data_IF_976279781499
#
_entry.id   IF_976279781499
#
_cell.length_a   1.000
_cell.length_b   1.000
_cell.length_c   1.000
_cell.angle_alpha   90.00
_cell.angle_beta   90.00
_cell.angle_gamma   90.00
#
_symmetry.space_group_name_H-M   'P 1'
#
loop_
_entity.id
_entity.type
_entity.pdbx_description
1 polymer ?
#
# COMPACT_ATOMS: atom_id res chain seq x y z
N UNK A 1 -0.69 8.55 -10.48
CA UNK A 1 0.28 7.77 -9.67
C UNK A 1 1.01 6.96 -10.80
N UNK A 2 2.37 7.53 -11.52
CA UNK A 2 3.06 7.09 -12.36
C UNK A 2 3.78 5.99 -12.16
N UNK A 3 3.85 4.57 -11.76
CA UNK A 3 4.37 3.68 -12.20
C UNK A 3 5.71 4.16 -13.51
N UNK A 4 6.44 4.90 -12.68
CA UNK A 4 7.60 4.69 -13.88
C UNK A 4 7.96 3.87 -14.32
N UNK A 5 7.36 3.17 -15.16
CA UNK A 5 8.12 1.96 -15.92
C UNK A 5 9.80 3.06 -16.48
N UNK A 6 10.91 2.36 -15.71
CA UNK A 6 12.10 2.26 -16.38
C UNK A 6 12.28 2.19 -17.77
N UNK A 7 11.81 3.19 -18.92
CA UNK A 7 12.65 3.39 -19.55
C UNK A 7 13.72 1.91 -19.78
N UNK A 8 13.26 1.05 -20.80
CA UNK A 8 13.91 0.72 -21.90
C UNK A 8 15.47 1.32 -21.28
N UNK A 9 16.29 0.60 -20.39
CA UNK A 9 17.85 0.30 -21.19
C UNK A 9 17.48 -0.55 -21.85
N UNK A 10 17.95 -0.26 -23.17
CA UNK A 10 16.91 -0.95 -24.40
C UNK A 10 17.22 -2.27 -24.61
N UNK A 11 16.57 -2.68 -25.64
CA UNK A 11 16.51 -3.75 -26.71
C UNK A 11 17.76 -3.46 -27.23
N UNK A 12 18.49 -2.49 -27.27
CA UNK A 12 20.08 -2.15 -28.13
C UNK A 12 21.10 -2.61 -27.08
N UNK A 13 21.31 -2.86 -25.83
CA UNK A 13 22.23 -3.49 -25.24
C UNK A 13 22.27 -4.98 -25.40
N UNK A 14 20.98 -5.72 -25.13
CA UNK A 14 20.96 -6.86 -25.43
C UNK A 14 20.88 -7.28 -26.80
N UNK A 15 20.33 -6.34 -27.94
CA UNK A 15 20.38 -6.71 -29.56
C UNK A 15 21.96 -6.55 -30.26
N UNK A 16 22.87 -5.32 -29.20
CA UNK A 16 24.18 -5.83 -29.37
C UNK A 16 25.14 -7.47 -28.77
N UNK A 17 24.80 -7.46 -27.75
CA UNK A 17 25.32 -8.84 -27.15
C UNK A 17 24.31 -9.98 -28.32
N UNK A 18 23.38 -10.25 -28.61
CA UNK A 18 22.97 -11.15 -29.37
C UNK A 18 23.41 -11.10 -30.85
N UNK A 19 23.98 -9.92 -31.32
CA UNK A 19 24.68 -9.90 -32.77
C UNK A 19 25.78 -10.85 -32.68
N UNK A 20 26.37 -10.07 -31.48
CA UNK A 20 28.19 -10.93 -31.62
C UNK A 20 28.36 -12.51 -31.32
N UNK A 21 27.00 -12.81 -30.51
CA UNK A 21 26.64 -13.94 -30.27
C UNK A 21 26.44 -14.89 -31.49
N UNK A 22 25.20 -14.31 -32.31
CA UNK A 22 25.14 -14.58 -33.65
C UNK A 22 25.83 -15.25 -34.76
N UNK A 23 27.00 -13.93 -34.79
CA UNK A 23 28.26 -13.34 -35.54
C UNK A 23 28.99 -14.68 -35.04
N UNK A 24 29.49 -14.78 -34.21
CA UNK A 24 30.35 -16.02 -33.97
C UNK A 24 29.75 -17.83 -33.64
N UNK A 25 28.79 -17.99 -33.40
CA UNK A 25 28.04 -18.99 -33.60
C UNK A 25 28.45 -19.12 -35.66
N UNK A 26 27.89 -18.08 -36.62
CA UNK A 26 28.27 -18.13 -37.75
C UNK A 26 29.63 -18.33 -38.53
N UNK A 27 30.16 -17.93 -37.50
CA UNK A 27 31.89 -17.81 -37.91
C UNK A 27 32.32 -19.45 -37.58
N UNK A 28 31.69 -19.76 -36.32
CA UNK A 28 32.02 -20.69 -35.53
C UNK A 28 31.24 -21.85 -36.92
N UNK A 29 30.46 -21.95 -37.42
CA UNK A 29 29.98 -22.94 -38.53
C UNK A 29 30.29 -22.90 -40.00
N UNK A 30 31.32 -21.32 -40.28
CA UNK A 30 31.99 -21.43 -41.19
C UNK A 30 33.48 -21.85 -41.30
N UNK A 31 33.83 -22.04 -40.21
CA UNK A 31 35.85 -22.60 -39.83
C UNK A 31 35.55 -24.24 -39.78
N UNK A 32 34.68 -24.59 -38.94
CA UNK A 32 34.61 -26.06 -38.84
C UNK A 32 35.33 -27.19 -39.60
N UNK A 33 34.74 -27.12 -40.94
CA UNK A 33 35.27 -27.61 -42.09
C UNK A 33 36.74 -28.06 -41.86
N UNK A 34 37.69 -27.08 -40.88
CA UNK A 34 39.53 -27.41 -41.70
C UNK A 34 39.90 -27.87 -40.44
N UNK A 35 39.38 -27.99 -39.16
CA UNK A 35 39.41 -28.48 -37.60
C UNK A 35 39.34 -29.32 -37.42
N UNK A 36 40.35 -30.39 -36.79
CA UNK A 36 40.55 -31.98 -36.43
C UNK A 36 38.65 -32.04 -35.61
N UNK A 37 38.38 -32.88 -35.48
CA UNK A 37 37.57 -33.72 -34.70
C UNK A 37 37.34 -33.04 -33.23
N UNK A 38 38.12 -33.47 -32.62
CA UNK A 38 38.84 -33.13 -31.53
C UNK A 38 38.57 -31.82 -31.29
N UNK A 39 38.97 -31.01 -31.87
CA UNK A 39 38.57 -29.36 -32.07
C UNK A 39 37.42 -28.80 -32.07
N UNK A 40 36.77 -29.72 -33.02
CA UNK A 40 35.43 -29.47 -33.11
C UNK A 40 34.47 -29.98 -32.05
N UNK A 41 34.41 -30.39 -31.02
CA UNK A 41 34.07 -31.28 -30.60
C UNK A 41 34.18 -30.47 -29.03
N UNK A 42 35.29 -29.99 -28.93
CA UNK A 42 35.75 -28.90 -27.81
C UNK A 42 35.31 -27.48 -27.94
N UNK A 43 35.13 -26.74 -29.20
CA UNK A 43 34.81 -25.81 -29.36
C UNK A 43 33.05 -25.97 -29.48
N UNK A 44 32.18 -26.97 -29.84
CA UNK A 44 31.01 -26.99 -29.81
C UNK A 44 30.65 -26.62 -28.59
N UNK A 45 31.23 -27.22 -27.68
CA UNK A 45 30.50 -27.33 -26.41
C UNK A 45 31.44 -26.12 -25.69
N UNK A 46 32.24 -25.34 -26.32
CA UNK A 46 32.41 -23.57 -25.66
C UNK A 46 31.05 -22.70 -26.02
N UNK A 47 31.17 -22.79 -27.44
CA UNK A 47 29.75 -22.53 -27.93
C UNK A 47 28.47 -22.66 -27.42
N UNK A 48 28.28 -23.58 -26.89
CA UNK A 48 26.89 -24.28 -26.87
C UNK A 48 26.92 -23.90 -25.14
N UNK A 49 27.81 -23.96 -24.43
CA UNK A 49 28.01 -23.51 -22.89
C UNK A 49 27.71 -22.32 -22.85
N UNK A 50 28.35 -21.36 -23.65
CA UNK A 50 28.15 -19.53 -23.58
C UNK A 50 26.80 -19.22 -24.21
N UNK A 51 26.49 -19.95 -25.20
CA UNK A 51 24.86 -19.87 -25.47
C UNK A 51 23.39 -19.90 -24.50
N UNK A 52 24.17 -21.13 -23.62
CA UNK A 52 23.12 -21.03 -22.60
C UNK A 52 23.32 -20.16 -21.88
N UNK A 53 24.53 -20.06 -21.35
CA UNK A 53 24.60 -18.82 -20.30
C UNK A 53 24.36 -17.51 -20.77
N UNK A 54 23.95 -16.95 -21.57
CA UNK A 54 23.76 -16.11 -22.34
C UNK A 54 22.49 -15.55 -22.36
N UNK A 55 21.66 -16.39 -22.72
CA UNK A 55 19.86 -16.93 -22.35
C UNK A 55 19.79 -16.58 -21.17
N UNK A 56 20.45 -17.82 -20.45
CA UNK A 56 20.01 -17.46 -18.80
C UNK A 56 19.89 -15.86 -18.37
N UNK A 57 21.15 -15.59 -18.79
CA UNK A 57 22.01 -13.95 -18.48
C UNK A 57 20.59 -12.73 -19.23
N UNK A 58 20.51 -13.00 -20.52
CA UNK A 58 19.32 -12.39 -21.11
C UNK A 58 18.10 -12.00 -20.25
N UNK A 59 17.68 -13.64 -20.23
CA UNK A 59 16.50 -14.02 -19.52
C UNK A 59 15.82 -13.65 -18.29
N UNK A 60 17.21 -14.12 -17.46
CA UNK A 60 16.77 -14.14 -15.96
C UNK A 60 16.29 -12.99 -15.38
N UNK A 61 16.65 -11.94 -15.71
CA UNK A 61 15.59 -10.33 -15.07
C UNK A 61 14.56 -10.52 -15.34
N UNK A 62 14.36 -10.35 -17.35
CA UNK A 62 12.90 -10.73 -17.22
C UNK A 62 11.76 -11.13 -16.63
N UNK A 63 12.48 -12.64 -16.22
CA UNK A 63 11.43 -13.82 -15.77
C UNK A 63 11.31 -13.66 -14.45
N UNK A 64 12.28 -13.31 -13.60
CA UNK A 64 12.40 -12.92 -12.43
C UNK A 64 11.81 -11.33 -12.03
N UNK A 65 11.36 -10.43 -12.53
CA UNK A 65 11.01 -9.68 -12.77
C UNK A 65 9.30 -10.05 -13.02
N UNK A 66 8.79 -11.09 -14.08
CA UNK A 66 6.99 -11.84 -14.59
C UNK A 66 7.26 -12.19 -13.22
N UNK A 67 8.04 -13.22 -12.67
CA UNK A 67 7.01 -14.17 -11.58
C UNK A 67 7.16 -13.35 -10.51
N UNK A 68 8.33 -12.18 -9.85
CA UNK A 68 7.86 -11.58 -8.60
C UNK A 68 6.13 -10.57 -8.84
N UNK A 69 6.42 -9.88 -9.99
CA UNK A 69 4.92 -9.21 -10.55
C UNK A 69 3.48 -10.21 -10.61
N UNK A 70 3.79 -11.24 -10.86
CA UNK A 70 2.50 -12.54 -10.76
C UNK A 70 2.01 -12.56 -9.35
N UNK A 71 3.32 -13.22 -8.52
CA UNK A 71 3.47 -13.28 -7.16
C UNK A 71 2.73 -12.31 -6.22
N UNK A 72 3.05 -10.65 -6.50
CA UNK A 72 2.33 -9.71 -6.02
C UNK A 72 0.67 -9.74 -6.64
N UNK A 73 0.39 -10.02 -7.83
CA UNK A 73 -0.65 -9.89 -7.83
C UNK A 73 -1.80 -11.18 -7.99
N UNK A 74 -1.14 -12.05 -7.45
CA UNK A 74 -1.75 -13.23 -6.65
C UNK A 74 -2.18 -12.82 -5.58
N UNK A 75 -1.34 -12.09 -5.07
CA UNK A 75 -1.38 -11.63 -3.13
C UNK A 75 -1.99 -10.94 -3.09
N UNK A 76 -2.60 -9.87 -3.94
CA UNK A 76 -3.04 -8.38 -3.71
C UNK A 76 -4.47 -9.04 -3.91
N UNK A 77 -5.02 -9.60 -4.76
CA UNK A 77 -6.43 -10.55 -5.21
C UNK A 77 -7.04 -11.34 -4.02
N UNK A 78 -5.79 -12.22 -3.58
CA UNK A 78 -5.99 -12.97 -2.52
C UNK A 78 -6.55 -11.89 -1.04
N UNK A 79 -5.95 -10.82 -0.61
CA UNK A 79 -6.09 -10.14 0.35
C UNK A 79 -7.18 -9.25 0.22
N UNK A 80 -7.66 -8.76 -1.58
CA UNK A 80 -8.28 -8.00 -1.55
C UNK A 80 -10.13 -7.93 -1.08
N UNK A 81 -10.31 -8.91 -0.48
CA UNK A 81 -11.68 -9.32 0.26
C UNK A 81 -11.73 -9.15 1.18
N UNK A 82 -10.27 -8.98 2.24
CA UNK A 82 -10.14 -8.66 3.31
C UNK A 82 -9.74 -6.92 3.26
N UNK A 83 -9.34 -6.49 2.47
CA UNK A 83 -9.16 -4.80 2.52
C UNK A 83 -10.75 -4.22 2.31
N UNK A 84 -11.45 -4.77 1.06
CA UNK A 84 -13.07 -4.42 1.19
C UNK A 84 -13.85 -4.69 2.54
N UNK A 85 -13.69 -5.68 3.17
CA UNK A 85 -14.15 -5.98 4.37
C UNK A 85 -13.68 -4.64 5.84
N UNK A 86 -12.23 -3.85 5.29
CA UNK A 86 -11.76 -2.90 6.30
C UNK A 86 -12.84 -1.65 5.66
N UNK A 87 -12.57 -1.40 4.50
CA UNK A 87 -13.48 0.16 4.25
C UNK A 87 -14.75 -0.11 4.27
N UNK A 88 -15.10 -1.06 4.34
CA UNK A 88 -16.90 -1.32 4.46
C UNK A 88 -16.91 -1.22 6.33
N UNK A 89 -16.31 -1.49 7.35
CA UNK A 89 -15.99 -1.28 8.74
C UNK A 89 -15.23 0.26 8.92
N UNK A 90 -14.78 0.81 7.85
CA UNK A 90 -14.35 2.10 8.18
C UNK A 90 -15.64 2.80 7.78
N UNK A 91 -16.50 2.46 7.12
CA UNK A 91 -17.57 3.27 6.93
C UNK A 91 -18.59 3.59 7.90
N UNK A 92 -18.33 2.59 8.41
CA UNK A 92 -19.50 2.83 10.34
C UNK A 92 -18.79 4.01 10.75
N UNK A 93 -17.80 4.16 10.65
CA UNK A 93 -17.28 5.55 12.17
C UNK A 93 -17.82 7.08 11.41
N UNK A 94 -17.83 6.90 10.01
CA UNK A 94 -18.34 7.86 9.63
C UNK A 94 -20.02 8.23 9.05
N UNK A 95 -20.45 7.44 9.47
CA UNK A 95 -21.43 7.16 9.42
C UNK A 95 -22.61 7.78 10.37
N UNK A 96 -23.52 8.77 9.45
CA UNK A 96 -24.15 9.97 10.56
C UNK A 96 -25.59 9.51 11.48
N UNK A 97 -25.87 8.47 11.01
CA UNK A 97 -26.59 7.52 11.86
C UNK A 97 -26.48 6.92 12.70
N UNK A 98 -25.20 6.41 12.85
CA UNK A 98 -24.35 5.76 13.96
C UNK A 98 -23.87 6.28 15.40
N UNK A 99 -24.72 6.02 16.12
CA UNK A 99 -24.54 6.35 17.72
C UNK A 99 -23.35 6.03 18.58
N UNK A 100 -22.12 5.26 17.79
CA UNK A 100 -21.41 4.57 18.53
C UNK A 100 -20.14 4.52 18.01
N UNK A 101 -20.23 5.95 17.44
CA UNK A 101 -18.57 6.18 16.53
C UNK A 101 -17.91 7.43 17.69
N UNK A 102 -17.17 7.70 17.79
CA UNK A 102 -15.98 9.09 18.63
C UNK A 102 -16.92 10.37 17.81
N UNK A 103 -17.32 10.51 16.94
CA UNK A 103 -17.32 11.57 16.05
C UNK A 103 -19.22 12.18 16.78
N UNK A 104 -19.44 11.02 16.75
CA UNK A 104 -21.46 11.30 16.90
C UNK A 104 -21.42 11.54 19.12
N UNK A 105 -20.54 11.13 20.03
CA UNK A 105 -20.12 11.25 21.05
C UNK A 105 -19.54 12.71 21.24
N UNK A 106 -18.72 13.09 20.78
CA UNK A 106 -17.89 14.55 20.45
C UNK A 106 -18.87 15.83 19.94
N UNK A 107 -19.97 14.77 19.20
CA UNK A 107 -20.84 16.21 18.09
C UNK A 107 -22.13 16.64 19.69
N UNK A 108 -22.35 15.25 20.28
CA UNK A 108 -23.17 15.67 21.54
C UNK A 108 -22.10 16.26 22.45
N UNK A 109 -21.25 16.23 22.99
CA UNK A 109 -20.89 16.71 23.87
C UNK A 109 -20.47 18.46 23.34
N UNK A 110 -20.44 19.04 22.26
CA UNK A 110 -20.10 20.42 21.17
C UNK A 110 -21.81 20.98 22.08
N UNK A 111 -22.76 20.13 22.01
CA UNK A 111 -24.09 20.55 22.12
C UNK A 111 -24.65 21.08 23.42
N UNK A 112 -23.49 20.61 24.69
CA UNK A 112 -24.17 21.11 25.89
C UNK A 112 -23.05 22.94 26.64
N UNK A 113 -23.70 23.06 27.01
CA UNK A 113 -22.96 24.78 27.65
C UNK A 113 -21.32 24.35 28.38
N UNK A 114 -20.71 25.69 27.55
CA UNK A 114 -19.34 25.92 28.13
C UNK A 114 -18.66 24.65 26.51
N UNK A 115 -19.47 23.89 25.87
CA UNK A 115 -18.49 23.37 24.81
C UNK A 115 -18.70 23.84 23.36
N UNK A 116 -19.30 24.87 23.30
CA UNK A 116 -19.82 26.03 21.99
C UNK A 116 -18.97 26.23 21.05
N UNK A 117 -17.72 26.92 21.65
CA UNK A 117 -16.30 26.81 20.65
C UNK A 117 -15.43 26.02 20.41
N UNK A 118 -15.89 24.34 20.59
CA UNK A 118 -15.24 23.22 20.35
C UNK A 118 -15.62 23.11 18.70
N UNK A 119 -14.48 22.91 17.63
CA UNK A 119 -14.69 22.93 16.63
C UNK A 119 -14.88 21.29 16.03
N UNK A 120 -15.93 20.86 15.44
CA UNK A 120 -16.65 19.92 15.36
C UNK A 120 -16.76 20.23 13.62
N UNK A 121 -15.69 19.07 13.04
CA UNK A 121 -15.85 19.11 11.35
C UNK A 121 -17.18 18.08 11.14
N UNK A 122 -18.20 18.39 10.52
CA UNK A 122 -19.27 18.04 9.82
C UNK A 122 -18.68 16.67 9.41
N UNK A 123 -18.84 15.34 9.92
CA UNK A 123 -18.32 13.97 8.84
C UNK A 123 -19.03 13.47 7.19
N UNK A 124 -19.68 14.74 6.67
CA UNK A 124 -20.33 14.45 5.35
C UNK A 124 -19.42 14.21 4.78
N UNK A 125 -18.26 14.94 4.59
CA UNK A 125 -17.49 14.61 3.60
C UNK A 125 -16.47 13.03 4.24
N UNK A 126 -16.38 13.14 4.93
CA UNK A 126 -15.33 11.68 5.03
C UNK A 126 -16.60 10.13 4.87
N UNK A 127 -17.90 10.30 4.93
CA UNK A 127 -19.11 9.86 5.08
C UNK A 127 -18.91 9.56 3.39
N UNK A 128 -19.06 11.13 2.59
CA UNK A 128 -19.10 10.72 1.19
C UNK A 128 -17.85 9.88 0.97
N UNK A 129 -16.78 9.91 1.08
CA UNK A 129 -15.20 9.49 0.95
C UNK A 129 -15.33 7.78 1.18
N UNK A 130 -15.73 7.92 2.12
CA UNK A 130 -16.40 6.08 2.81
C UNK A 130 -16.98 5.45 1.73
N UNK A 131 -18.36 5.94 1.36
CA UNK A 131 -18.90 5.22 0.86
C UNK A 131 -18.61 5.04 -0.48
N UNK A 132 -18.07 5.96 -1.05
CA UNK A 132 -17.37 5.83 -2.78
C UNK A 132 -16.16 4.92 -2.45
N UNK A 133 -15.54 4.82 -1.49
CA UNK A 133 -14.41 4.21 -1.49
C UNK A 133 -14.50 2.87 -1.64
N UNK A 134 -15.69 1.85 -0.44
CA UNK A 134 -16.70 0.91 -0.16
C UNK A 134 -17.05 0.71 -1.95
N UNK A 135 -17.72 1.45 -2.43
CA UNK A 135 -18.33 1.41 -3.68
C UNK A 135 -17.35 0.87 -4.84
N UNK A 136 -16.09 1.79 -4.85
CA UNK A 136 -14.97 1.83 -5.86
C UNK A 136 -14.37 0.31 -5.50
N UNK A 137 -14.16 -0.10 -4.05
CA UNK A 137 -13.46 -1.12 -3.98
C UNK A 137 -14.68 -2.42 -4.15
N UNK A 138 -15.72 -2.27 -4.27
CA UNK A 138 -16.70 -3.36 -5.25
C UNK A 138 -16.82 -3.69 -6.07
N UNK A 139 -16.59 -2.44 -7.07
CA UNK A 139 -16.66 -2.45 -8.43
C UNK A 139 -15.51 -2.40 -9.03
N UNK A 140 -14.24 -1.95 -9.00
CA UNK A 140 -12.93 -2.29 -9.29
C UNK A 140 -12.48 -3.58 -9.63
N UNK A 141 -11.88 -4.11 -10.83
CA UNK A 141 -11.10 -5.44 -11.35
C UNK A 141 -9.96 -5.64 -10.02
N UNK A 142 -10.16 -6.86 -9.62
CA UNK A 142 -8.78 -7.08 -8.26
C UNK A 142 -7.73 -6.83 -9.19
N UNK A 143 -6.65 -6.13 -8.55
CA UNK A 143 -4.86 -6.13 -9.15
C UNK A 143 -4.19 -5.57 -8.29
N UNK A 144 -3.56 -5.75 -8.72
CA UNK A 144 -1.94 -5.53 -7.75
C UNK A 144 -2.35 -3.69 -7.27
N UNK A 145 -2.26 -2.69 -8.25
CA UNK A 145 -2.39 -1.29 -8.65
C UNK A 145 -4.02 -0.95 -7.99
N UNK A 146 -5.03 -1.87 -8.02
CA UNK A 146 -5.90 -1.24 -7.20
C UNK A 146 -6.33 -1.72 -6.21
N UNK A 147 -5.40 -2.85 -5.39
CA UNK A 147 -5.26 -3.07 -4.12
C UNK A 147 -4.51 -2.04 -3.17
N UNK A 148 -3.34 -1.58 -3.43
CA UNK A 148 -2.75 -0.54 -3.22
C UNK A 148 -2.93 0.73 -3.21
N UNK A 149 -3.67 1.34 -4.02
CA UNK A 149 -4.40 2.68 -4.13
C UNK A 149 -5.46 2.74 -3.13
N UNK A 150 -6.59 1.82 -2.62
CA UNK A 150 -7.39 1.16 -2.30
C UNK A 150 -7.09 1.21 -1.08
N UNK A 151 -6.06 0.68 -0.37
CA UNK A 151 -5.13 0.27 0.47
C UNK A 151 -4.05 1.94 1.26
N UNK A 152 -3.54 2.46 0.64
CA UNK A 152 -2.83 4.36 0.39
C UNK A 152 -4.59 5.01 1.09
N UNK A 153 -5.25 4.55 0.09
CA UNK A 153 -6.57 5.52 0.51
C UNK A 153 -7.36 5.36 1.61
N UNK A 154 -7.65 4.34 1.80
CA UNK A 154 -8.40 4.05 3.07
C UNK A 154 -7.23 4.32 4.37
N UNK A 155 -5.77 3.87 4.42
CA UNK A 155 -5.08 4.62 5.03
C UNK A 155 -4.89 6.17 5.37
N UNK A 156 -5.53 6.86 4.47
CA UNK A 156 -5.46 8.43 4.15
C UNK A 156 -6.87 8.77 4.96
N UNK A 157 -7.73 8.16 4.67
CA UNK A 157 -8.90 8.38 5.30
C UNK A 157 -9.06 7.90 6.88
N UNK A 158 -8.50 6.56 7.04
CA UNK A 158 -8.78 6.97 9.04
C UNK A 158 -7.88 7.89 9.52
N UNK A 159 -6.38 8.56 8.98
CA UNK A 159 -5.36 8.99 9.34
C UNK A 159 -6.13 10.75 9.71
N UNK A 160 -7.26 10.65 8.73
CA UNK A 160 -7.68 12.16 8.60
C UNK A 160 -8.84 12.21 9.26
N UNK A 161 -9.91 11.02 9.44
CA UNK A 161 -11.13 10.95 10.47
C UNK A 161 -10.02 10.70 11.67
N UNK A 162 -9.23 9.92 12.43
CA UNK A 162 -8.22 10.89 13.64
C UNK A 162 -7.76 11.93 14.29
N UNK A 163 -7.05 12.55 13.28
CA UNK A 163 -6.47 13.80 13.39
C UNK A 163 -7.34 15.09 13.53
N UNK A 164 -8.52 15.20 12.36
CA UNK A 164 -9.22 16.04 12.31
C UNK A 164 -10.29 16.15 12.91
N UNK A 165 -11.45 15.12 12.40
CA UNK A 165 -12.53 14.32 13.18
C UNK A 165 -12.68 14.11 14.70
N UNK A 166 -11.68 13.42 15.14
CA UNK A 166 -11.48 12.79 16.72
C UNK A 166 -10.45 13.53 17.51
N UNK A 167 -9.23 13.92 17.30
CA UNK A 167 -7.81 14.39 17.88
C UNK A 167 -8.41 15.68 18.30
N UNK A 168 -8.05 16.90 17.40
CA UNK A 168 -8.54 17.66 17.35
C UNK A 168 -9.37 18.34 18.34
N UNK A 169 -11.26 18.30 18.20
CA UNK A 169 -12.00 18.26 18.78
C UNK A 169 -12.19 17.55 21.07
N UNK A 170 -11.20 16.83 20.54
CA UNK A 170 -11.23 16.25 21.57
C UNK A 170 -10.10 17.16 22.66
N UNK A 171 -8.39 17.19 22.05
CA UNK A 171 -7.68 18.05 22.67
C UNK A 171 -8.47 19.67 23.37
N UNK A 172 -9.05 20.41 22.22
CA UNK A 172 -10.15 21.23 22.77
C UNK A 172 -11.31 21.13 23.98
N UNK A 173 -11.80 19.95 24.04
CA UNK A 173 -12.71 19.76 25.11
C UNK A 173 -12.10 19.43 26.46
N UNK A 174 -11.13 18.83 26.25
CA UNK A 174 -9.63 18.96 27.71
C UNK A 174 -9.40 19.88 28.17
N UNK A 175 -9.29 21.09 27.16
CA UNK A 175 -8.87 22.14 27.76
C UNK A 175 -9.91 23.52 28.02
N UNK A 176 -11.25 22.44 27.98
CA UNK A 176 -11.91 23.70 28.41
C UNK A 176 -12.36 22.50 29.32
N UNK A 177 -12.72 21.88 30.09
CA UNK A 177 -12.52 20.59 31.27
C UNK A 177 -11.43 21.29 32.05
N UNK A 178 -10.30 21.19 31.92
CA UNK A 178 -9.04 21.88 32.43
C UNK A 178 -9.48 23.25 33.36
N UNK A 179 -10.01 24.00 32.55
CA UNK A 179 -10.12 25.80 32.51
C UNK A 179 -11.39 25.96 33.67
N UNK A 180 -11.94 24.84 33.77
CA UNK A 180 -13.54 24.51 34.65
C UNK A 180 -14.57 25.48 33.79
N UNK A 181 -14.65 25.61 32.29
CA UNK A 181 -15.32 26.12 31.08
C UNK A 181 -16.34 25.70 31.35
N UNK A 182 -15.80 24.02 30.93
CA UNK A 182 -17.36 23.04 30.51
C UNK A 182 -17.55 21.89 31.84
N UNK A 183 -18.39 21.33 31.65
CA UNK A 183 -18.80 20.34 32.75
C UNK A 183 -19.44 19.56 31.48
N UNK A 184 -18.38 18.14 31.38
CA UNK A 184 -19.02 17.01 30.89
C UNK A 184 -20.08 16.47 31.79
N UNK A 185 -20.88 15.56 31.03
CA UNK A 185 -22.00 14.63 31.82
C UNK A 185 -20.90 13.01 32.15
N UNK A 186 -21.09 12.41 32.91
CA UNK A 186 -20.21 11.26 32.83
C UNK A 186 -20.75 10.56 31.82
N UNK A 187 -21.70 10.28 31.18
CA UNK A 187 -22.12 9.53 30.37
C UNK A 187 -21.32 9.75 29.08
N UNK A 188 -21.32 10.69 28.74
CA UNK A 188 -20.74 11.34 27.53
C UNK A 188 -18.98 10.61 27.66
N UNK A 189 -18.40 10.86 28.93
CA UNK A 189 -16.82 10.24 28.97
C UNK A 189 -16.95 9.20 28.91
N UNK A 190 -17.61 8.14 29.09
CA UNK A 190 -18.13 7.07 29.53
C UNK A 190 -17.92 6.03 27.37
N UNK A 191 -19.19 7.13 27.19
CA UNK A 191 -19.59 6.36 25.52
C UNK A 191 -18.51 6.73 24.93
N UNK A 192 -17.64 7.93 24.61
CA UNK A 192 -16.52 8.49 23.71
C UNK A 192 -15.57 7.55 24.30
N UNK A 193 -14.81 7.28 25.31
CA UNK A 193 -13.75 6.40 25.69
C UNK A 193 -13.86 4.65 24.81
N UNK A 194 -15.51 4.07 25.05
CA UNK A 194 -15.72 3.00 24.42
C UNK A 194 -15.76 3.00 22.44
N UNK A 195 -16.18 4.08 22.19
CA UNK A 195 -16.63 4.35 21.28
C UNK A 195 -14.92 4.61 20.12
N UNK A 196 -13.98 4.83 21.27
CA UNK A 196 -12.82 5.38 21.67
C UNK A 196 -11.49 4.20 21.09
N UNK A 197 -11.97 3.25 21.66
CA UNK A 197 -11.76 2.14 22.10
C UNK A 197 -11.87 1.07 20.97
N UNK A 198 -12.89 0.92 20.49
CA UNK A 198 -13.63 0.49 19.10
C UNK A 198 -12.61 0.99 17.74
N UNK A 199 -12.62 2.03 17.98
CA UNK A 199 -12.05 2.57 16.79
C UNK A 199 -10.18 2.54 16.70
N UNK A 200 -9.71 2.41 17.77
CA UNK A 200 -8.52 1.94 17.99
C UNK A 200 -8.42 0.44 17.74
N UNK A 201 -8.97 -0.21 18.22
CA UNK A 201 -9.36 -1.86 18.11
C UNK A 201 -8.62 -1.95 16.42
N UNK A 202 -10.02 -1.33 15.64
CA UNK A 202 -10.18 -1.42 14.39
C UNK A 202 -8.62 -0.49 13.69
N UNK A 203 -8.16 0.02 13.76
CA UNK A 203 -6.98 0.46 13.63
C UNK A 203 -5.59 -0.45 13.90
N UNK A 204 -5.94 -1.21 15.14
CA UNK A 204 -4.30 -2.24 15.17
C UNK A 204 -4.96 -3.39 14.27
N UNK A 205 -6.30 -3.57 13.82
CA UNK A 205 -6.17 -4.39 12.97
C UNK A 205 -6.23 -4.03 11.63
N UNK A 206 -6.23 -3.26 11.51
CA UNK A 206 -5.67 -2.42 10.03
C UNK A 206 -4.07 -2.97 10.19
N UNK A 207 -3.48 -2.20 10.72
CA UNK A 207 -1.87 -1.80 10.80
C UNK A 207 -1.25 -3.29 11.12
N UNK A 208 -1.68 -3.84 11.64
CA UNK A 208 -1.18 -5.94 11.58
C UNK A 208 -1.99 -6.14 10.01
N UNK A 209 -2.67 -6.05 9.58
CA UNK A 209 -2.87 -6.26 8.13
C UNK A 209 -2.31 -5.92 7.06
N UNK A 210 -2.12 -4.23 7.04
CA UNK A 210 -0.99 -3.88 6.34
C UNK A 210 0.27 -4.25 6.44
N UNK A 211 1.04 -4.50 7.74
CA UNK A 211 2.24 -5.01 8.03
C UNK A 211 2.08 -6.31 7.33
N UNK A 212 1.30 -7.48 8.28
CA UNK A 212 1.40 -8.80 6.99
C UNK A 212 1.30 -8.83 5.62
N UNK A 213 0.62 -7.99 5.06
CA UNK A 213 0.77 -7.79 3.28
C UNK A 213 1.51 -7.43 2.99
N UNK A 214 2.37 -6.72 3.46
CA UNK A 214 3.53 -5.75 2.80
C UNK A 214 4.47 -7.01 3.33
N UNK A 215 4.67 -8.09 3.97
CA UNK A 215 5.78 -9.19 3.60
C UNK A 215 5.15 -10.23 2.59
N UNK A 216 4.04 -10.40 2.60
CA UNK A 216 3.96 -11.08 1.15
C UNK A 216 3.42 -10.72 -0.03
N UNK A 217 3.77 -8.94 0.01
CA UNK A 217 4.26 -8.44 -1.29
C UNK A 217 5.73 -8.01 -1.57
N UNK A 218 6.10 -7.76 -0.67
CA UNK A 218 7.68 -7.55 -0.29
C UNK A 218 7.93 -5.99 -0.74
N UNK A 219 8.91 -5.83 -0.76
CA UNK A 219 9.77 -4.20 -1.08
C UNK A 219 9.87 -3.96 -2.38
N UNK A 220 9.46 -2.95 -2.78
CA UNK A 220 10.27 -2.23 -3.99
C UNK A 220 11.23 -1.23 -3.87
N UNK A 221 12.05 -1.02 -5.42
CA UNK A 221 13.12 -0.12 -5.11
C UNK A 221 12.41 1.44 -5.66
N UNK A 222 12.30 2.25 -5.05
CA UNK A 222 12.53 3.49 -5.25
C UNK A 222 13.11 4.43 -5.17
N UNK A 223 13.14 5.37 -6.41
CA UNK A 223 14.06 6.65 -6.22
C UNK A 223 14.05 7.57 -5.10
N UNK A 224 15.24 7.87 -4.51
CA UNK A 224 14.51 9.19 -3.30
C UNK A 224 15.87 10.09 -3.55
N UNK A 225 15.73 11.22 -4.25
CA UNK A 225 16.83 11.86 -4.78
C UNK A 225 17.90 11.32 -5.47
N UNK A 226 19.35 11.39 -5.35
CA UNK A 226 19.83 10.05 -5.94
C UNK A 226 20.11 8.39 -5.69
N UNK A 227 19.93 8.40 -4.35
CA UNK A 227 20.04 6.92 -3.91
C UNK A 227 18.60 5.99 -4.41
N UNK A 228 18.79 4.95 -4.38
CA UNK A 228 18.11 3.46 -4.33
C UNK A 228 17.53 2.79 -3.04
N UNK A 229 16.10 3.62 -2.61
CA UNK A 229 15.99 2.67 -1.51
C UNK A 229 14.85 1.37 -1.52
N UNK A 230 14.81 0.92 -1.00
CA UNK A 230 14.56 -0.43 -0.59
C UNK A 230 12.66 0.21 0.52
N UNK A 231 11.47 0.36 -0.08
CA UNK A 231 10.29 0.76 0.60
C UNK A 231 9.06 -0.65 0.25
N UNK A 232 8.35 -0.64 1.54
CA UNK A 232 7.24 -1.31 1.66
C UNK A 232 6.39 -0.86 0.48
N UNK A 233 5.51 -1.63 -0.24
CA UNK A 233 4.63 -1.44 -1.29
C UNK A 233 3.25 -0.17 -0.98
N UNK A 234 3.24 -0.63 0.75
CA UNK A 234 1.92 0.06 0.86
C UNK A 234 2.52 0.60 2.27
N UNK A 235 1.96 1.85 2.69
CA UNK A 235 2.48 2.74 2.99
C UNK A 235 1.80 2.73 4.64
N UNK A 236 2.79 1.69 5.53
CA UNK A 236 3.18 1.90 6.93
C UNK A 236 2.85 3.34 7.51
N UNK A 237 2.16 3.62 8.56
CA UNK A 237 1.95 5.32 9.14
C UNK A 237 1.97 4.87 10.70
N UNK A 238 2.43 5.55 11.31
CA UNK A 238 2.45 5.89 12.70
C UNK A 238 1.19 6.12 13.36
N UNK A 239 0.37 5.15 13.99
CA UNK A 239 -1.01 5.70 14.90
C UNK A 239 -0.78 6.27 16.26
N UNK A 240 -0.98 7.49 16.48
CA UNK A 240 -0.96 7.93 17.89
C UNK A 240 -2.33 8.28 18.21
N UNK A 241 -2.47 7.16 19.08
CA UNK A 241 -3.62 6.83 20.17
C UNK A 241 -4.80 8.15 20.40
N UNK A 242 -5.82 8.60 20.06
CA UNK A 242 -6.45 9.31 20.44
C UNK A 242 -6.80 9.56 21.88
N UNK A 243 -6.29 10.67 22.62
CA UNK A 243 -6.82 11.02 24.28
C UNK A 243 -7.92 10.43 24.46
N UNK A 244 -7.57 9.89 25.93
CA UNK A 244 -8.95 9.70 26.68
C UNK A 244 -9.55 11.12 27.27
N UNK A 245 -10.77 11.29 27.44
CA UNK A 245 -11.91 11.83 27.57
C UNK A 245 -11.55 12.26 29.19
#
# INVERSE_FOLDING_TARGET
MDIESRVLTGPSECFGGSLLLAGLVLQFFSARQNLSIEVQIASALIVGTSAILFVVWVWYRPLRRWNEEWRRNRNSRRSYPQLARFCERFRAFTEYNMTNNPQYVIGNIRNNPGFDSVLVVEPHYANMLAYDLQNGVRTLKPSLNAFVWVADLLSSMIRFYRDVLVARPIVQIRTLLDSGTGKTVPTYRADYNVARERFVGFVAEHEEFISKTNKELGQIKRKVGDSWRDEELLRSYYFERPKEL
#
